data_IF_595790269656
#
_entry.id   IF_595790269656
#
_cell.length_a   1.000
_cell.length_b   1.000
_cell.length_c   1.000
_cell.angle_alpha   90.00
_cell.angle_beta   90.00
_cell.angle_gamma   90.00
#
_symmetry.space_group_name_H-M   'P 1'
#
loop_
_entity.id
_entity.type
_entity.pdbx_description
1 polymer ?
#
# COMPACT_ATOMS: atom_id res chain seq x y z
N UNK A 1 3.39 21.84 14.29
CA UNK A 1 4.85 22.26 14.47
C UNK A 1 5.82 21.43 14.46
N UNK A 2 6.70 21.29 13.38
CA UNK A 2 7.69 20.36 13.15
C UNK A 2 7.79 18.72 13.50
N UNK A 3 8.25 18.46 12.64
CA UNK A 3 8.64 17.47 11.51
C UNK A 3 8.56 16.54 10.32
N UNK A 4 8.67 17.23 8.93
CA UNK A 4 9.01 16.80 7.97
C UNK A 4 10.54 16.20 8.07
N UNK A 5 10.44 14.98 8.87
CA UNK A 5 11.60 14.29 9.12
C UNK A 5 11.64 13.10 7.53
N UNK A 6 12.05 13.88 6.52
CA UNK A 6 12.39 13.10 5.69
C UNK A 6 13.94 12.53 6.67
N UNK A 7 13.95 11.17 6.55
CA UNK A 7 15.60 10.51 7.46
C UNK A 7 16.02 9.29 6.57
N UNK A 8 16.82 9.76 5.84
CA UNK A 8 17.90 8.84 5.37
C UNK A 8 17.44 8.63 3.53
N UNK A 9 17.75 9.36 2.92
CA UNK A 9 18.09 9.03 1.65
C UNK A 9 19.96 9.11 1.13
N UNK A 10 19.33 7.55 0.56
CA UNK A 10 20.59 6.98 -0.44
C UNK A 10 20.37 6.93 -1.51
N UNK A 11 21.74 7.64 -2.13
CA UNK A 11 21.30 7.82 -3.59
C UNK A 11 22.73 7.48 -4.35
N UNK A 12 22.75 7.10 -5.47
CA UNK A 12 23.37 6.32 -6.49
C UNK A 12 22.68 7.07 -8.35
N UNK A 13 23.51 7.22 -9.10
CA UNK A 13 23.31 7.79 -10.55
C UNK A 13 22.16 7.50 -10.76
N UNK A 14 21.38 6.12 -10.78
CA UNK A 14 19.94 5.26 -11.03
C UNK A 14 19.07 5.17 -10.26
N UNK A 15 19.17 5.63 -8.54
CA UNK A 15 18.77 4.70 -7.38
C UNK A 15 18.78 6.09 -6.17
N UNK A 16 17.42 6.28 -5.90
CA UNK A 16 17.21 6.71 -4.62
C UNK A 16 16.20 5.74 -3.93
N UNK A 17 17.08 5.75 -2.56
CA UNK A 17 15.80 5.80 -1.38
C UNK A 17 15.33 6.27 -0.57
N UNK A 18 14.15 7.16 0.02
CA UNK A 18 13.46 7.90 0.65
C UNK A 18 12.69 7.20 1.87
N UNK A 19 13.51 7.11 3.03
CA UNK A 19 12.56 6.66 3.90
C UNK A 19 11.72 8.07 4.73
N UNK A 20 10.65 7.61 4.52
CA UNK A 20 9.75 8.63 5.82
C UNK A 20 9.24 8.48 7.04
N UNK A 21 9.28 9.47 8.34
CA UNK A 21 8.73 9.14 9.19
C UNK A 21 7.67 9.47 9.28
N UNK A 22 6.76 9.06 9.21
CA UNK A 22 5.33 9.25 9.01
C UNK A 22 3.96 8.33 8.91
N UNK A 23 3.26 8.67 10.07
CA UNK A 23 1.61 8.27 10.01
C UNK A 23 1.32 7.64 8.73
N UNK A 24 0.79 6.88 8.48
CA UNK A 24 -0.10 6.56 7.28
C UNK A 24 -1.24 7.17 7.47
N UNK A 25 -1.91 7.80 7.91
CA UNK A 25 -3.05 8.53 8.24
C UNK A 25 -2.69 9.58 7.16
N UNK A 26 -1.79 10.33 8.09
CA UNK A 26 -0.65 11.92 7.04
C UNK A 26 0.04 11.58 5.46
N UNK A 27 -0.10 10.11 5.29
CA UNK A 27 0.32 10.47 3.84
C UNK A 27 -1.28 11.16 2.92
N UNK A 28 -0.36 12.22 2.24
CA UNK A 28 -1.08 13.09 0.94
C UNK A 28 -1.11 12.94 -0.09
N UNK A 29 0.13 11.92 -0.53
CA UNK A 29 0.80 11.43 -2.16
C UNK A 29 -0.86 11.36 -2.80
N UNK A 30 -0.24 11.76 -4.22
CA UNK A 30 -1.45 12.12 -5.43
C UNK A 30 -0.82 11.62 -6.71
N UNK A 31 -1.12 10.35 -7.03
CA UNK A 31 -0.94 10.33 -8.57
C UNK A 31 0.91 10.17 -8.62
N UNK A 32 1.15 9.56 -7.52
CA UNK A 32 3.03 9.97 -6.71
C UNK A 32 3.39 8.45 -7.77
N UNK A 33 3.03 7.04 -7.07
CA UNK A 33 3.71 6.18 -7.28
C UNK A 33 2.59 5.37 -8.57
N UNK A 34 3.88 4.53 -9.05
CA UNK A 34 3.37 2.98 -9.92
C UNK A 34 2.93 1.77 -9.32
N UNK A 35 3.87 1.65 -7.98
CA UNK A 35 3.55 0.34 -7.28
C UNK A 35 3.91 0.36 -5.80
N UNK A 36 2.85 0.04 -5.32
CA UNK A 36 3.30 0.01 -3.79
C UNK A 36 2.72 -1.53 -2.95
N UNK A 37 4.09 -1.93 -2.02
CA UNK A 37 4.17 -2.86 -1.69
C UNK A 37 3.78 -3.15 0.06
N UNK A 38 2.43 -3.10 0.45
CA UNK A 38 1.62 -2.69 1.44
C UNK A 38 1.87 -4.00 2.09
N UNK A 39 3.31 -3.88 3.16
CA UNK A 39 3.48 -4.80 4.12
C UNK A 39 3.09 -4.38 5.88
N UNK A 40 1.96 -4.18 5.85
CA UNK A 40 1.94 -3.95 7.23
C UNK A 40 1.59 -5.58 8.06
N UNK A 41 1.52 -4.91 9.57
CA UNK A 41 1.75 -6.70 10.61
C UNK A 41 0.00 -6.86 10.13
N UNK A 42 -0.02 -7.92 10.42
CA UNK A 42 -1.28 -8.85 9.79
C UNK A 42 -2.64 -7.97 10.53
N UNK A 43 -3.76 -8.54 10.34
CA UNK A 43 -5.22 -7.74 10.55
C UNK A 43 -5.37 -7.96 11.63
N UNK A 44 -5.65 -8.90 12.60
CA UNK A 44 -5.82 -9.46 13.91
C UNK A 44 -4.51 -8.44 15.16
N UNK A 45 -3.32 -7.70 14.51
CA UNK A 45 -2.70 -6.78 15.08
C UNK A 45 -2.52 -5.75 14.99
N UNK A 46 -2.94 -4.82 13.62
CA UNK A 46 -3.36 -3.86 13.01
C UNK A 46 -4.02 -3.41 12.33
N UNK A 47 -5.75 -3.68 13.09
CA UNK A 47 -6.64 -3.95 11.72
C UNK A 47 -7.04 -2.20 11.34
N UNK A 48 -6.53 -1.22 12.06
CA UNK A 48 -6.92 0.05 11.54
C UNK A 48 -5.88 0.79 10.41
N UNK A 49 -5.12 -0.21 10.02
CA UNK A 49 -4.33 0.09 8.84
C UNK A 49 -4.98 -0.93 7.20
N UNK A 50 -6.09 -1.63 7.80
CA UNK A 50 -6.88 -2.66 6.63
C UNK A 50 -8.14 -1.89 6.11
N UNK A 51 -8.74 -0.55 6.31
CA UNK A 51 -9.48 -0.23 6.42
C UNK A 51 -9.91 0.56 4.80
N UNK A 52 -11.02 0.77 4.81
CA UNK A 52 -11.25 1.19 3.58
C UNK A 52 -10.69 2.61 3.59
N UNK A 53 -10.46 3.54 4.58
CA UNK A 53 -10.20 5.22 4.41
C UNK A 53 -8.75 5.05 4.25
N UNK A 54 -7.99 4.14 4.83
CA UNK A 54 -6.75 3.53 4.29
C UNK A 54 -6.17 3.14 2.82
N UNK A 55 -7.27 2.04 2.49
CA UNK A 55 -7.36 2.08 1.23
C UNK A 55 -7.15 3.27 -0.18
N UNK A 56 -8.35 3.87 0.40
CA UNK A 56 -8.52 5.33 -0.21
C UNK A 56 -7.45 6.36 -0.77
N UNK A 57 -6.44 6.65 0.87
CA UNK A 57 -5.11 7.08 0.40
C UNK A 57 -4.24 6.19 -0.64
N UNK A 58 -4.02 5.54 -0.24
CA UNK A 58 -3.29 4.68 -1.04
C UNK A 58 -3.55 4.45 -3.09
N UNK A 59 -5.08 4.37 -3.14
CA UNK A 59 -5.46 4.71 -4.11
C UNK A 59 -5.32 5.80 -5.13
N UNK A 60 -5.08 7.18 -3.83
CA UNK A 60 -5.08 8.31 -4.58
C UNK A 60 -3.72 8.67 -4.74
N UNK A 61 -2.47 7.71 -3.86
CA UNK A 61 -1.19 7.87 -4.11
C UNK A 61 -1.03 7.04 -5.48
N UNK A 62 -1.72 6.28 -5.89
CA UNK A 62 -1.18 5.26 -7.42
C UNK A 62 -1.40 5.96 -8.42
N UNK A 63 -0.72 6.09 -9.21
CA UNK A 63 -1.07 6.56 -10.55
C UNK A 63 -2.02 5.74 -11.48
N UNK A 64 -2.64 5.99 -12.27
CA UNK A 64 -3.45 5.24 -13.44
C UNK A 64 -2.72 4.28 -13.73
N UNK A 65 -3.25 3.04 -13.96
CA UNK A 65 -2.39 1.83 -14.02
C UNK A 65 -1.28 0.95 -12.96
N UNK A 66 -1.12 1.66 -11.96
CA UNK A 66 -0.81 1.47 -10.55
C UNK A 66 -1.24 0.44 -10.01
N UNK A 67 -0.59 -0.22 -9.05
CA UNK A 67 -0.40 -1.94 -8.54
C UNK A 67 -0.14 -1.25 -7.04
N UNK A 68 -1.33 -2.19 -6.37
CA UNK A 68 -0.47 -2.37 -5.05
C UNK A 68 -0.88 -3.94 -4.91
N UNK A 69 0.47 -4.36 -3.78
CA UNK A 69 0.28 -5.86 -4.00
C UNK A 69 0.68 -6.50 -1.93
N UNK A 70 -0.13 -7.30 -1.67
CA UNK A 70 -0.31 -7.50 -0.37
C UNK A 70 0.06 -8.83 0.05
N UNK A 71 0.40 -9.43 0.81
CA UNK A 71 0.34 -10.77 1.19
C UNK A 71 -1.12 -11.34 2.38
N UNK A 72 -1.65 -10.13 2.28
CA UNK A 72 -3.06 -10.88 2.80
C UNK A 72 -3.62 -10.74 1.89
N UNK A 73 -4.59 -12.04 2.61
CA UNK A 73 -5.86 -12.39 0.90
C UNK A 73 -7.30 -12.43 2.13
N UNK A 74 -7.50 -11.90 3.35
CA UNK A 74 -8.82 -11.77 4.13
C UNK A 74 -10.10 -11.26 3.48
N UNK A 75 -10.74 -11.83 3.51
CA UNK A 75 -12.38 -11.52 2.61
C UNK A 75 -12.57 -9.73 3.25
N UNK A 76 -12.96 -9.63 4.39
CA UNK A 76 -12.98 -7.58 4.59
C UNK A 76 -11.65 -6.72 4.28
N UNK A 77 -10.60 -7.19 3.88
CA UNK A 77 -9.53 -6.64 3.19
C UNK A 77 -9.68 -6.43 1.91
N UNK A 78 -10.07 -7.51 1.09
CA UNK A 78 -10.74 -7.52 -0.26
C UNK A 78 -11.90 -6.69 -0.67
N UNK A 79 -12.70 -6.47 0.30
CA UNK A 79 -13.71 -5.72 0.35
C UNK A 79 -13.35 -4.02 0.44
N UNK A 80 -12.90 -4.01 1.31
CA UNK A 80 -12.71 -2.75 1.53
C UNK A 80 -11.28 -2.01 0.03
N UNK A 81 -10.79 -2.88 -0.18
CA UNK A 81 -10.14 -2.67 -1.22
C UNK A 81 -10.46 -2.51 -2.63
N UNK A 82 -11.86 -3.36 -2.60
CA UNK A 82 -13.02 -2.73 -3.87
C UNK A 82 -13.49 -1.87 -3.65
N UNK A 83 -14.07 -1.53 -2.27
CA UNK A 83 -14.27 -0.22 -2.32
C UNK A 83 -14.13 0.91 -2.39
N UNK A 84 -12.58 1.07 -1.59
CA UNK A 84 -11.67 2.15 -2.13
C UNK A 84 -11.51 2.16 -3.87
N UNK A 85 -12.11 1.32 -4.64
CA UNK A 85 -12.08 1.51 -5.95
C UNK A 85 -11.46 0.94 -7.10
N UNK A 86 -10.46 -0.32 -6.13
CA UNK A 86 -9.42 -1.07 -6.47
C UNK A 86 -10.04 -2.22 -7.76
N UNK A 87 -9.38 -2.36 -9.09
CA UNK A 87 -9.80 -3.71 -9.12
C UNK A 87 -8.78 -4.81 -8.37
N UNK A 88 -9.19 -6.21 -7.60
CA UNK A 88 -9.12 -6.78 -7.09
C UNK A 88 -8.74 -8.70 -7.84
N UNK A 89 -7.52 -8.57 -7.51
CA UNK A 89 -7.17 -10.47 -8.11
C UNK A 89 -6.45 -11.01 -7.25
N UNK A 90 -6.92 -12.40 -6.66
CA UNK A 90 -6.33 -13.21 -5.70
C UNK A 90 -4.96 -14.06 -6.46
N UNK A 91 -3.69 -13.92 -5.94
CA UNK A 91 -2.75 -14.59 -6.99
C UNK A 91 -2.15 -15.44 -6.18
N UNK A 92 -1.25 -16.92 -7.30
CA UNK A 92 -0.64 -18.09 -6.12
C UNK A 92 0.28 -16.79 -4.98
N UNK A 93 0.18 -17.36 -3.57
CA UNK A 93 1.47 -17.07 -3.03
C UNK A 93 2.15 -17.82 -2.50
N UNK A 94 3.52 -17.60 -1.87
CA UNK A 94 4.95 -17.90 -2.12
C UNK A 94 4.86 -19.13 -1.37
N UNK A 95 5.64 -20.21 -1.38
CA UNK A 95 5.95 -21.26 -1.24
C UNK A 95 5.17 -21.43 0.56
N UNK A 96 4.39 -22.17 0.92
CA UNK A 96 3.92 -22.65 2.15
C UNK A 96 2.39 -21.76 2.51
N UNK A 97 1.85 -20.56 1.39
CA UNK A 97 0.90 -19.51 1.06
C UNK A 97 -0.11 -19.88 0.15
N UNK A 98 -0.91 -20.16 0.47
CA UNK A 98 -2.23 -20.37 -0.53
C UNK A 98 -2.72 -18.97 -1.30
N UNK A 99 -2.68 -17.80 -1.02
CA UNK A 99 -3.13 -16.67 -1.98
C UNK A 99 -1.75 -15.44 -1.56
N UNK A 100 -1.75 -14.87 -1.97
CA UNK A 100 -1.90 -13.32 -2.17
C UNK A 100 -2.51 -12.25 -2.98
N UNK A 101 -2.67 -10.70 -2.69
CA UNK A 101 -3.53 -9.94 -3.21
C UNK A 101 -2.62 -8.94 -4.06
N UNK A 102 -3.42 -8.83 -5.41
CA UNK A 102 -2.82 -7.86 -6.42
C UNK A 102 -3.84 -6.72 -6.71
N UNK A 103 -4.17 -5.25 -6.50
CA UNK A 103 -4.98 -4.48 -6.71
C UNK A 103 -4.83 -3.23 -7.43
N UNK A 104 -5.17 -3.31 -8.41
CA UNK A 104 -5.09 -2.25 -9.61
C UNK A 104 -5.78 -0.88 -9.55
N UNK A 105 -5.28 0.07 -9.78
CA UNK A 105 -6.07 1.65 -9.86
C UNK A 105 -6.41 1.80 -11.65
N UNK A 106 -7.63 1.70 -12.08
CA UNK A 106 -7.86 2.00 -13.11
C UNK A 106 -8.71 2.65 -13.34
#
# INVERSE_FOLDING_TARGET
>A
MLCDKEIKVFQQTLFTLTKRHAFFENITDEDTFDLIYFDAFGFQVQPELWTLNMFQKMYKALKNGGVLVTYACRTPIIKALKEAGFTVSKIPGPIGKREMTRAVKR
#
